data_IF_914147844325
#
_entry.id   IF_914147844325
#
_cell.length_a   1.000
_cell.length_b   1.000
_cell.length_c   1.000
_cell.angle_alpha   90.00
_cell.angle_beta   90.00
_cell.angle_gamma   90.00
#
_symmetry.space_group_name_H-M   'P 1'
#
loop_
_entity.id
_entity.type
_entity.pdbx_description
1 polymer ?
#
# COMPACT_ATOMS: atom_id res chain seq x y z
N UNK A 1 0.28 11.76 -3.44
CA UNK A 1 0.68 12.73 -4.04
C UNK A 1 0.84 12.71 -5.20
N UNK A 2 0.60 13.68 -6.45
CA UNK A 2 0.73 13.32 -7.75
C UNK A 2 1.94 14.07 -8.16
N UNK A 3 2.69 13.50 -9.13
CA UNK A 3 3.75 14.38 -9.33
C UNK A 3 2.88 15.05 -10.36
N UNK A 4 3.64 16.27 -10.38
CA UNK A 4 3.26 18.05 -11.38
C UNK A 4 4.20 17.87 -12.71
N UNK A 5 3.76 18.32 -13.76
CA UNK A 5 4.69 18.77 -14.82
C UNK A 5 4.69 20.37 -14.82
N UNK A 6 5.78 21.06 -15.51
CA UNK A 6 5.66 22.26 -15.99
C UNK A 6 5.31 22.07 -17.26
N UNK A 7 4.36 22.74 -17.71
CA UNK A 7 3.96 22.87 -19.10
C UNK A 7 3.96 24.30 -19.72
N UNK A 8 4.30 24.79 -20.80
CA UNK A 8 4.30 26.21 -21.11
C UNK A 8 3.28 26.99 -20.82
N UNK A 9 2.35 26.49 -20.07
CA UNK A 9 0.65 27.27 -20.20
C UNK A 9 0.46 26.77 -17.93
N UNK A 10 1.72 26.41 -17.08
CA UNK A 10 1.43 26.54 -16.35
C UNK A 10 1.98 24.80 -15.41
N UNK A 11 2.25 24.94 -14.07
CA UNK A 11 2.54 23.56 -13.69
C UNK A 11 0.86 22.86 -13.76
N UNK A 12 0.94 22.07 -14.17
CA UNK A 12 -0.46 20.60 -14.34
C UNK A 12 0.15 19.77 -13.42
N UNK A 13 -1.03 18.93 -12.80
CA UNK A 13 -1.03 17.52 -11.98
C UNK A 13 -0.42 16.56 -13.29
N UNK A 14 0.27 15.65 -13.24
CA UNK A 14 0.93 15.02 -14.30
C UNK A 14 -0.37 13.41 -14.52
N UNK A 15 -1.24 13.39 -13.03
CA UNK A 15 -1.82 12.21 -12.97
C UNK A 15 -0.83 10.97 -13.11
N UNK A 16 -0.08 10.80 -12.43
CA UNK A 16 0.80 9.84 -12.12
C UNK A 16 0.34 8.96 -10.86
N UNK A 17 0.13 7.56 -11.10
CA UNK A 17 -0.54 7.07 -9.88
C UNK A 17 1.03 6.72 -8.97
N UNK A 18 0.80 6.85 -7.85
CA UNK A 18 1.76 6.57 -6.76
C UNK A 18 1.01 5.74 -6.02
N UNK A 19 1.81 4.56 -5.26
CA UNK A 19 1.55 3.69 -4.54
C UNK A 19 1.59 3.69 -3.37
N UNK A 20 0.92 2.80 -2.46
CA UNK A 20 1.46 3.11 -0.87
C UNK A 20 2.60 2.49 0.11
N UNK A 21 2.96 1.81 -0.66
CA UNK A 21 4.62 1.05 -0.86
C UNK A 21 5.88 1.86 -1.32
N UNK A 22 5.27 3.03 -2.20
CA UNK A 22 6.35 3.80 -2.27
C UNK A 22 6.65 4.73 -1.13
N UNK A 23 8.47 5.04 -0.83
CA UNK A 23 8.41 5.94 0.43
C UNK A 23 8.40 7.66 -0.78
N UNK A 24 8.06 8.56 0.13
CA UNK A 24 8.18 10.00 -0.38
C UNK A 24 9.88 9.91 0.20
N UNK A 25 10.38 11.03 -1.63
CA UNK A 25 11.90 11.08 -1.30
C UNK A 25 11.90 12.78 -1.99
N UNK A 26 10.73 13.19 -0.77
CA UNK A 26 10.82 14.45 -0.93
C UNK A 26 12.23 15.26 -0.46
N UNK A 27 13.11 15.62 -0.74
CA UNK A 27 14.55 16.31 -0.72
C UNK A 27 14.80 17.62 -0.98
N UNK A 28 14.40 18.39 0.23
CA UNK A 28 14.86 20.14 0.18
C UNK A 28 13.43 20.82 -0.09
N UNK A 29 12.51 20.10 -0.62
CA UNK A 29 11.03 20.00 -0.64
C UNK A 29 10.84 20.29 -1.71
N UNK A 30 11.72 19.97 -2.99
CA UNK A 30 11.59 19.66 -4.35
C UNK A 30 10.77 18.30 -4.73
N UNK A 31 9.72 18.48 -4.95
CA UNK A 31 8.79 17.69 -4.86
C UNK A 31 8.71 16.99 -6.60
N UNK A 32 8.70 17.87 -7.47
CA UNK A 32 8.44 17.87 -8.68
C UNK A 32 9.48 18.62 -9.71
N UNK A 33 9.81 17.61 -10.95
CA UNK A 33 10.95 17.85 -11.76
C UNK A 33 10.19 18.14 -13.06
N UNK A 34 10.12 19.36 -13.70
CA UNK A 34 9.71 19.76 -15.01
C UNK A 34 10.16 18.78 -16.05
N UNK A 35 9.12 18.56 -16.45
CA UNK A 35 9.36 17.28 -18.28
C UNK A 35 10.49 17.76 -18.81
N UNK A 36 11.05 19.02 -19.09
CA UNK A 36 11.83 19.40 -19.52
C UNK A 36 12.84 19.24 -19.58
N UNK A 37 13.77 18.75 -18.36
CA UNK A 37 14.59 18.80 -17.47
C UNK A 37 15.61 16.59 -18.60
N UNK A 38 14.51 16.68 -19.66
CA UNK A 38 14.89 15.40 -20.45
C UNK A 38 14.83 15.63 -21.62
N UNK A 39 15.01 16.98 -22.23
CA UNK A 39 15.01 17.20 -23.56
C UNK A 39 16.60 16.85 -23.94
N UNK A 40 16.53 16.04 -25.34
CA UNK A 40 17.98 15.80 -25.48
C UNK A 40 17.72 14.33 -25.28
N UNK A 41 17.24 13.80 -24.46
CA UNK A 41 17.20 11.99 -25.12
C UNK A 41 16.26 11.92 -25.66
N UNK A 42 16.77 10.70 -26.39
CA UNK A 42 15.52 9.96 -26.98
C UNK A 42 14.62 9.09 -26.03
N UNK A 43 15.05 8.56 -25.06
CA UNK A 43 14.54 7.70 -23.32
C UNK A 43 15.24 8.18 -22.83
N UNK A 44 14.05 8.14 -21.83
CA UNK A 44 14.34 8.24 -20.11
C UNK A 44 13.65 7.30 -19.44
N UNK A 45 14.76 6.11 -18.67
CA UNK A 45 13.54 5.37 -17.77
C UNK A 45 14.08 5.58 -16.16
N UNK A 46 12.78 6.01 -15.73
CA UNK A 46 12.48 6.13 -14.27
C UNK A 46 12.18 4.99 -13.17
N UNK A 47 12.85 5.17 -12.30
CA UNK A 47 12.62 3.85 -11.24
C UNK A 47 11.65 4.93 -10.55
N UNK A 48 11.33 4.32 -9.19
CA UNK A 48 10.87 4.64 -7.83
C UNK A 48 8.94 4.35 -7.91
N UNK A 49 8.65 4.86 -9.01
CA UNK A 49 7.07 4.28 -9.05
C UNK A 49 6.99 3.22 -9.31
N UNK A 50 6.08 2.23 -8.60
CA UNK A 50 5.41 0.98 -8.80
C UNK A 50 4.42 0.18 -10.03
N UNK A 51 4.07 1.76 -10.44
CA UNK A 51 2.68 1.99 -11.23
C UNK A 51 3.94 1.63 -12.93
N UNK A 52 3.93 0.62 -13.71
CA UNK A 52 4.34 1.14 -15.37
C UNK A 52 3.43 2.47 -15.65
N UNK A 53 4.02 3.34 -16.40
CA UNK A 53 3.17 4.37 -16.83
C UNK A 53 4.40 5.94 -17.36
N UNK A 54 3.41 6.32 -18.36
CA UNK A 54 4.65 7.29 -19.26
C UNK A 54 3.88 8.70 -18.42
N UNK A 55 5.54 9.40 -18.82
CA UNK A 55 5.75 10.58 -18.14
C UNK A 55 4.82 11.48 -19.28
N UNK A 56 3.75 12.35 -18.81
CA UNK A 56 2.87 13.02 -20.43
C UNK A 56 4.80 13.96 -20.67
N UNK A 57 4.76 14.41 -22.49
CA UNK A 57 5.53 14.80 -22.70
C UNK A 57 5.33 16.49 -23.03
N UNK A 58 6.86 17.09 -22.82
CA UNK A 58 7.01 18.84 -22.95
C UNK A 58 6.36 18.75 -24.24
N UNK A 59 5.41 19.92 -24.59
CA UNK A 59 5.13 20.42 -25.91
C UNK A 59 6.21 20.31 -27.03
N UNK A 60 6.41 19.60 -28.08
CA UNK A 60 7.29 19.58 -29.43
C UNK A 60 8.74 18.51 -28.90
N UNK A 61 8.51 18.19 -27.79
CA UNK A 61 9.53 17.07 -27.47
C UNK A 61 8.88 15.77 -28.09
N UNK A 62 10.20 15.34 -28.61
CA UNK A 62 10.41 13.59 -28.92
C UNK A 62 11.16 13.22 -27.75
N UNK A 63 11.00 13.10 -26.80
CA UNK A 63 11.63 12.66 -25.69
C UNK A 63 10.26 11.49 -24.91
N UNK A 64 10.77 9.93 -24.66
CA UNK A 64 9.52 9.25 -23.99
C UNK A 64 10.35 9.11 -22.79
N UNK A 65 9.95 9.40 -21.93
CA UNK A 65 10.22 9.48 -20.28
C UNK A 65 9.28 7.97 -19.51
N UNK A 66 9.52 6.98 -19.14
CA UNK A 66 9.14 6.51 -18.39
C UNK A 66 9.11 5.52 -17.01
N UNK A 67 7.92 5.63 -16.37
CA UNK A 67 8.35 4.43 -15.06
C UNK A 67 8.00 3.40 -15.92
N UNK A 68 9.23 2.45 -15.25
CA UNK A 68 9.02 0.62 -15.53
C UNK A 68 8.56 0.08 -15.08
N UNK A 69 7.78 0.68 -13.63
CA UNK A 69 7.36 -0.38 -12.38
C UNK A 69 8.38 -0.93 -11.93
N UNK A 70 7.41 -1.50 -10.57
CA UNK A 70 8.22 -2.66 -10.35
C UNK A 70 7.83 -4.34 -10.64
N UNK A 71 8.66 -5.15 -10.60
CA UNK A 71 8.80 -6.12 -11.18
C UNK A 71 7.25 -7.24 -9.92
N UNK A 72 7.10 -6.67 -8.87
CA UNK A 72 5.92 -7.31 -7.98
C UNK A 72 5.05 -6.47 -7.35
N UNK A 73 3.95 -6.88 -6.93
CA UNK A 73 2.98 -6.30 -6.17
C UNK A 73 3.65 -5.97 -4.76
N UNK A 74 3.79 -4.90 -4.46
CA UNK A 74 4.59 -5.09 -2.63
C UNK A 74 3.15 -4.33 -1.76
N UNK A 75 1.91 -4.01 -2.32
CA UNK A 75 0.84 -3.69 -1.70
C UNK A 75 -0.30 -3.91 -2.08
N UNK A 76 -1.30 -3.66 -0.89
CA UNK A 76 -2.52 -3.97 -1.55
C UNK A 76 -3.57 -2.96 -2.72
N UNK A 77 -2.93 -1.95 -2.47
CA UNK A 77 -2.75 -0.52 -3.21
C UNK A 77 -2.89 -1.06 -5.00
N UNK A 78 -1.80 -2.04 -5.03
CA UNK A 78 -1.54 -2.37 -6.33
C UNK A 78 -1.82 -4.45 -6.98
N UNK A 79 -3.21 -4.02 -6.05
CA UNK A 79 -3.88 -5.49 -6.27
C UNK A 79 -4.13 -5.77 -7.60
N UNK A 80 -4.45 -4.74 -8.54
CA UNK A 80 -5.04 -4.08 -9.87
C UNK A 80 -3.70 -3.90 -10.94
N UNK A 81 -2.72 -3.70 -10.20
CA UNK A 81 -1.95 -3.53 -11.49
C UNK A 81 -1.37 -4.55 -11.83
N UNK A 82 -1.06 -4.50 -13.50
CA UNK A 82 -0.29 -5.63 -14.27
C UNK A 82 1.51 -5.29 -14.13
N UNK A 83 2.31 -6.03 -13.81
CA UNK A 83 3.51 -5.59 -13.76
C UNK A 83 3.89 -6.32 -15.14
N UNK A 84 5.30 -5.25 -14.95
CA UNK A 84 5.68 -5.84 -17.05
C UNK A 84 7.56 -5.01 -16.57
N UNK A 85 8.07 -5.38 -17.79
CA UNK A 85 8.95 -4.98 -18.17
C UNK A 85 9.41 -4.30 -19.42
N UNK A 86 10.05 -3.04 -19.18
CA UNK A 86 9.74 -2.13 -20.75
C UNK A 86 10.34 -2.53 -21.67
N UNK A 87 10.59 -3.03 -22.67
CA UNK A 87 11.56 -3.11 -24.37
C UNK A 87 11.45 -2.03 -24.96
N UNK A 88 12.44 -1.43 -25.28
CA UNK A 88 12.64 -0.06 -25.83
C UNK A 88 13.77 -0.24 -27.16
N UNK A 89 13.03 0.24 -28.16
CA UNK A 89 13.82 0.26 -29.47
C UNK A 89 14.30 1.22 -29.76
N UNK A 90 15.83 1.57 -29.83
CA UNK A 90 16.42 3.05 -30.26
C UNK A 90 16.16 2.50 -31.62
N UNK A 91 16.12 3.86 -32.71
CA UNK A 91 16.28 3.92 -33.34
C UNK A 91 17.58 4.94 -33.88
N UNK A 92 17.40 5.76 -35.49
CA UNK A 92 18.47 7.22 -35.44
C UNK A 92 18.25 7.86 -34.20
N UNK A 93 19.35 8.20 -34.23
CA UNK A 93 19.36 9.65 -33.03
C UNK A 93 18.11 10.79 -33.18
N UNK A 94 17.64 10.97 -32.19
CA UNK A 94 16.60 11.99 -32.03
C UNK A 94 15.20 12.03 -32.76
N UNK A 95 14.90 10.04 -32.96
CA UNK A 95 13.80 9.99 -33.72
C UNK A 95 13.00 9.06 -32.47
N UNK A 96 11.69 9.07 -32.33
CA UNK A 96 11.16 8.66 -31.14
C UNK A 96 10.94 7.03 -30.67
N UNK A 97 11.43 6.92 -29.66
CA UNK A 97 11.77 5.09 -29.57
C UNK A 97 10.40 4.16 -29.29
N UNK A 98 10.35 2.94 -30.25
CA UNK A 98 9.32 1.79 -30.00
C UNK A 98 9.46 1.44 -28.78
N UNK A 99 8.11 1.41 -28.10
CA UNK A 99 8.09 0.97 -26.65
C UNK A 99 7.41 -0.31 -26.63
N UNK A 100 7.88 -1.65 -26.29
CA UNK A 100 6.76 -2.71 -25.61
C UNK A 100 6.39 -2.90 -24.45
N UNK A 101 5.48 -3.39 -23.98
CA UNK A 101 5.84 -4.01 -22.31
C UNK A 101 5.20 -4.99 -22.85
N UNK A 102 6.15 -6.19 -21.57
CA UNK A 102 6.27 -7.69 -21.71
C UNK A 102 5.72 -7.86 -20.31
N UNK A 103 4.40 -8.45 -20.03
CA UNK A 103 4.04 -8.85 -18.93
C UNK A 103 4.59 -9.39 -18.18
N UNK A 104 5.10 -9.53 -16.78
CA UNK A 104 5.39 -10.53 -15.63
C UNK A 104 4.39 -11.07 -15.23
N UNK A 105 4.10 -12.08 -15.28
CA UNK A 105 3.11 -12.87 -14.37
C UNK A 105 3.67 -13.03 -13.21
N UNK A 106 2.73 -12.61 -12.37
CA UNK A 106 2.51 -12.62 -10.71
C UNK A 106 2.27 -13.97 -10.21
N UNK A 107 3.37 -14.53 -9.07
CA UNK A 107 3.15 -15.54 -8.29
C UNK A 107 1.66 -16.21 -7.71
N UNK A 108 1.37 -15.05 -7.36
CA UNK A 108 -0.09 -15.32 -6.46
C UNK A 108 -0.78 -14.06 -6.67
N UNK A 109 -1.95 -14.04 -6.74
CA UNK A 109 -3.09 -12.96 -7.24
C UNK A 109 -2.90 -12.55 -5.56
N UNK A 110 -4.04 -11.10 -5.68
CA UNK A 110 -3.87 -9.85 -4.33
C UNK A 110 -5.52 -10.09 -4.21
N UNK A 111 -5.86 -10.08 -3.22
CA UNK A 111 -7.53 -10.11 -3.02
C UNK A 111 -7.60 -9.36 -1.74
N UNK A 112 -8.75 -7.95 -1.67
CA UNK A 112 -9.77 -7.80 -0.35
C UNK A 112 -11.12 -8.45 -0.18
N UNK A 113 -10.94 -8.96 1.01
CA UNK A 113 -12.46 -9.53 1.08
C UNK A 113 -12.97 -9.66 1.80
N UNK A 114 -14.33 -8.89 2.23
CA UNK A 114 -14.89 -7.88 3.52
C UNK A 114 -16.25 -8.66 3.97
N UNK A 115 -17.08 -9.12 4.90
CA UNK A 115 -18.10 -9.59 5.19
C UNK A 115 -17.79 -10.56 6.22
N UNK A 116 -18.92 -10.89 6.91
CA UNK A 116 -19.11 -12.06 8.13
C UNK A 116 -17.96 -13.35 8.01
N UNK A 117 -17.91 -13.87 8.85
CA UNK A 117 -17.55 -15.11 8.76
C UNK A 117 -18.00 -16.47 7.87
N UNK A 118 -19.15 -16.09 7.96
CA UNK A 118 -20.46 -17.24 7.05
C UNK A 118 -20.05 -16.65 5.51
N UNK A 119 -20.38 -15.03 5.46
CA UNK A 119 -19.40 -15.30 3.80
C UNK A 119 -18.29 -15.33 3.56
N UNK A 120 -17.25 -15.19 4.25
CA UNK A 120 -16.07 -15.27 4.37
C UNK A 120 -15.61 -16.76 3.61
N UNK A 121 -16.11 -17.82 4.52
CA UNK A 121 -15.67 -18.74 4.60
C UNK A 121 -16.62 -19.51 3.51
N UNK A 122 -16.97 -19.28 2.66
CA UNK A 122 -17.96 -19.72 1.06
C UNK A 122 -17.60 -20.02 0.28
N UNK A 123 -17.49 -21.21 -0.39
CA UNK A 123 -16.96 -21.91 -1.28
C UNK A 123 -16.26 -20.82 -2.21
N UNK A 124 -17.23 -19.79 -2.70
CA UNK A 124 -17.28 -18.55 -3.43
C UNK A 124 -15.61 -18.01 -3.72
N UNK A 125 -15.46 -17.72 -2.11
CA UNK A 125 -13.78 -17.41 -1.84
C UNK A 125 -12.98 -18.52 -1.91
N UNK A 126 -13.50 -19.53 -2.20
CA UNK A 126 -11.58 -20.72 -2.04
C UNK A 126 -10.85 -20.45 -3.24
N UNK A 127 -11.43 -19.49 -4.67
CA UNK A 127 -10.46 -18.91 -4.88
C UNK A 127 -9.31 -18.14 -4.62
N UNK A 128 -9.36 -17.15 -3.61
CA UNK A 128 -8.70 -16.61 -3.25
C UNK A 128 -7.29 -17.41 -2.26
N UNK A 129 -7.63 -18.84 -1.93
CA UNK A 129 -7.19 -19.69 -1.32
C UNK A 129 -5.43 -19.35 -1.44
N UNK A 130 -5.01 -18.69 -2.42
CA UNK A 130 -3.82 -19.51 -2.81
C UNK A 130 -3.19 -17.40 -3.00
N UNK A 131 -4.36 -16.63 -3.30
CA UNK A 131 -3.73 -15.31 -3.36
C UNK A 131 -3.36 -14.92 -1.99
N UNK A 132 -2.46 -14.06 -2.04
CA UNK A 132 -2.22 -12.89 -0.65
C UNK A 132 -3.30 -11.94 -0.42
N UNK A 133 -4.36 -12.29 0.41
CA UNK A 133 -5.66 -11.60 1.05
C UNK A 133 -5.16 -10.58 2.16
N UNK A 134 -6.25 -9.90 1.98
CA UNK A 134 -6.53 -8.68 3.23
C UNK A 134 -8.19 -9.13 3.77
N UNK A 135 -8.46 -9.63 4.35
CA UNK A 135 -9.46 -9.63 5.18
C UNK A 135 -10.08 -8.40 6.19
N UNK A 136 -11.40 -8.23 6.07
CA UNK A 136 -11.89 -7.15 6.73
C UNK A 136 -13.25 -8.03 7.46
N UNK A 137 -13.59 -9.35 8.58
CA UNK A 137 -14.48 -9.09 9.43
C UNK A 137 -15.58 -8.40 9.88
N UNK A 138 -16.47 -8.51 9.91
CA UNK A 138 -18.32 -7.68 9.97
C UNK A 138 -19.15 -8.46 10.78
N UNK A 139 -18.80 -9.55 11.17
CA UNK A 139 -20.05 -10.02 12.16
C UNK A 139 -19.93 -8.85 13.74
N UNK A 140 -21.24 -8.71 14.02
CA UNK A 140 -21.82 -7.38 15.30
C UNK A 140 -21.00 -8.09 16.61
N UNK A 141 -20.61 -9.49 16.27
CA UNK A 141 -19.84 -9.90 17.66
C UNK A 141 -18.76 -10.56 17.41
N UNK A 142 -17.54 -10.93 18.38
CA UNK A 142 -15.95 -10.74 17.98
C UNK A 142 -16.24 -12.30 17.77
N UNK A 143 -15.86 -12.90 16.54
CA UNK A 143 -16.26 -14.69 16.25
C UNK A 143 -15.14 -15.41 17.07
N UNK A 144 -15.43 -16.15 17.95
CA UNK A 144 -14.61 -17.24 18.35
C UNK A 144 -13.92 -17.76 17.22
N UNK A 145 -12.41 -17.89 17.78
CA UNK A 145 -11.24 -18.63 16.62
C UNK A 145 -10.94 -17.71 15.23
N UNK A 146 -11.74 -16.94 15.29
CA UNK A 146 -11.54 -15.51 13.93
C UNK A 146 -10.13 -15.85 13.29
N UNK A 147 -9.07 -15.80 14.05
CA UNK A 147 -7.87 -15.68 13.23
C UNK A 147 -7.40 -16.80 12.36
N UNK A 148 -7.68 -18.21 13.75
CA UNK A 148 -7.30 -19.33 12.87
C UNK A 148 -8.50 -20.13 11.96
N UNK A 149 -9.54 -19.54 11.92
CA UNK A 149 -10.12 -20.08 11.01
C UNK A 149 -10.30 -19.20 9.45
N UNK A 150 -9.91 -17.89 9.89
CA UNK A 150 -8.70 -17.33 8.23
C UNK A 150 -8.25 -17.84 8.16
N UNK A 151 -7.30 -17.88 8.71
CA UNK A 151 -5.55 -18.45 8.08
C UNK A 151 -5.65 -19.83 7.54
N UNK A 152 -6.78 -20.59 8.20
CA UNK A 152 -6.75 -21.93 7.46
C UNK A 152 -7.56 -21.92 6.00
N UNK A 153 -8.49 -21.04 6.02
CA UNK A 153 -8.82 -21.06 4.61
C UNK A 153 -7.98 -20.26 3.72
N UNK A 154 -7.67 -18.87 4.28
CA UNK A 154 -6.30 -18.44 3.33
C UNK A 154 -5.26 -17.86 3.86
N UNK A 155 -4.41 -19.04 3.34
CA UNK A 155 -2.80 -19.44 4.31
C UNK A 155 -2.10 -17.96 4.05
N UNK A 156 -2.13 -17.49 2.68
CA UNK A 156 -1.44 -16.34 2.39
C UNK A 156 -2.01 -14.96 3.04
N UNK A 157 -2.78 -14.75 4.59
CA UNK A 157 -3.27 -13.66 4.52
C UNK A 157 -2.44 -12.68 5.20
N UNK A 158 -2.40 -11.37 4.82
CA UNK A 158 -1.46 -10.79 5.34
C UNK A 158 -2.16 -9.55 6.11
N UNK A 159 -3.45 -9.17 6.23
CA UNK A 159 -3.57 -8.74 6.98
C UNK A 159 -5.12 -8.94 7.68
N UNK A 160 -5.85 -9.18 8.36
CA UNK A 160 -6.97 -9.06 9.36
C UNK A 160 -7.28 -8.17 10.36
N UNK A 161 -8.43 -8.06 9.46
CA UNK A 161 -9.14 -6.09 10.26
C UNK A 161 -11.12 -6.76 10.72
N UNK A 162 -11.11 -6.60 12.07
CA UNK A 162 -12.01 -6.86 12.84
C UNK A 162 -12.97 -5.24 12.24
N UNK A 163 -14.14 -5.29 11.82
CA UNK A 163 -14.71 -4.40 11.83
C UNK A 163 -16.43 -4.30 11.33
N UNK A 164 -17.05 -4.51 13.04
CA UNK A 164 -18.54 -4.94 13.09
C UNK A 164 -19.39 -3.78 12.09
N UNK A 165 -18.80 -2.62 12.17
CA UNK A 165 -19.75 -1.85 11.49
C UNK A 165 -19.51 -1.71 10.34
N UNK A 166 -19.05 -2.27 9.59
CA UNK A 166 -19.02 -2.39 8.02
C UNK A 166 -18.48 -0.79 7.58
N UNK A 167 -18.19 -0.34 8.22
CA UNK A 167 -17.77 1.25 7.75
C UNK A 167 -16.22 0.73 6.90
N UNK A 168 -16.69 1.46 5.44
CA UNK A 168 -15.26 1.69 4.90
C UNK A 168 -14.20 2.24 5.86
N UNK A 169 -13.59 1.57 6.47
CA UNK A 169 -12.10 1.96 6.88
C UNK A 169 -11.43 2.94 5.89
N UNK A 170 -11.78 4.11 5.91
CA UNK A 170 -10.98 5.22 4.87
C UNK A 170 -9.93 4.61 4.37
N UNK A 171 -9.96 4.41 3.11
CA UNK A 171 -8.13 4.46 3.03
C UNK A 171 -6.98 5.02 3.03
N UNK A 172 -7.59 5.93 4.02
CA UNK A 172 -6.14 6.25 5.29
C UNK A 172 -5.25 5.62 6.27
N UNK A 173 -4.78 4.76 6.16
CA UNK A 173 -3.80 4.80 6.74
C UNK A 173 -4.23 5.69 7.42
N UNK A 174 -4.21 6.04 8.81
CA UNK A 174 -4.01 6.91 9.67
C UNK A 174 -2.77 6.94 9.88
N UNK A 175 -1.71 7.14 8.67
CA UNK A 175 -0.21 7.65 8.89
C UNK A 175 -0.27 8.56 9.75
N UNK A 176 -0.62 7.82 11.25
CA UNK A 176 -0.19 8.87 12.74
C UNK A 176 1.37 7.89 12.51
N UNK A 177 1.82 8.43 11.82
CA UNK A 177 3.49 8.42 12.12
C UNK A 177 3.70 9.19 13.42
N UNK A 178 3.32 8.62 14.50
CA UNK A 178 3.45 8.66 15.80
C UNK A 178 4.62 8.27 15.65
N UNK A 179 6.26 9.24 16.31
CA UNK A 179 6.81 8.81 16.50
C UNK A 179 6.92 7.43 17.78
N UNK A 180 6.86 6.12 17.63
CA UNK A 180 6.33 5.16 18.23
C UNK A 180 7.51 4.55 19.49
N UNK A 181 9.17 5.81 19.27
CA UNK A 181 9.89 5.36 20.08
C UNK A 181 9.70 6.70 21.29
N UNK A 182 8.75 7.74 21.55
CA UNK A 182 8.31 8.67 22.38
C UNK A 182 6.20 8.32 22.80
N UNK A 183 6.28 7.11 22.30
CA UNK A 183 4.96 6.49 23.54
C UNK A 183 5.62 5.86 24.38
N UNK A 184 4.49 5.94 25.65
CA UNK A 184 4.71 4.83 26.50
C UNK A 184 4.35 3.84 26.39
N UNK A 185 4.93 2.54 26.74
CA UNK A 185 3.79 1.22 26.47
C UNK A 185 2.54 1.51 26.72
N UNK A 186 1.61 2.22 27.33
CA UNK A 186 0.72 2.07 27.72
C UNK A 186 -0.48 3.14 26.28
N UNK A 187 0.35 4.17 26.27
CA UNK A 187 -0.32 4.94 24.83
C UNK A 187 -0.21 3.82 23.96
N UNK A 188 0.74 3.66 23.19
CA UNK A 188 1.31 2.62 22.09
C UNK A 188 -0.15 1.55 22.40
N UNK A 189 -0.44 0.88 23.97
CA UNK A 189 -1.12 -0.23 23.44
C UNK A 189 -2.60 0.28 23.32
N UNK A 190 -2.81 1.56 24.14
CA UNK A 190 -4.21 2.29 24.10
C UNK A 190 -4.51 2.40 22.60
N UNK A 191 -3.44 3.61 21.84
CA UNK A 191 -3.39 3.64 20.27
C UNK A 191 -3.81 2.59 19.37
N UNK A 192 -2.89 0.97 19.57
CA UNK A 192 -3.29 -0.22 19.01
C UNK A 192 -4.70 -0.83 19.22
N UNK A 193 -5.24 -0.68 20.88
CA UNK A 193 -6.39 -0.98 20.79
C UNK A 193 -7.55 -0.33 19.81
N UNK A 194 -7.51 1.24 20.15
CA UNK A 194 -8.31 2.25 19.15
C UNK A 194 -8.17 1.77 17.90
N UNK A 195 -7.35 1.44 17.09
CA UNK A 195 -6.82 1.16 15.87
C UNK A 195 -7.38 -0.14 15.67
N UNK A 196 -7.51 -1.35 16.18
CA UNK A 196 -7.86 -2.25 16.01
C UNK A 196 -9.57 -3.18 16.61
N UNK A 197 -9.76 -2.20 17.18
CA UNK A 197 -11.17 -2.18 17.34
C UNK A 197 -12.25 -1.26 17.49
N UNK A 198 -11.77 0.20 16.93
CA UNK A 198 -12.46 0.72 16.47
C UNK A 198 -12.76 1.88 17.86
N UNK A 199 -12.53 1.66 18.61
CA UNK A 199 -13.17 1.71 19.86
C UNK A 199 -11.97 2.27 21.22
N UNK A 200 -12.13 3.52 21.47
CA UNK A 200 -11.42 3.97 22.91
C UNK A 200 -11.53 2.55 23.92
N UNK A 201 -10.32 2.34 24.75
CA UNK A 201 -10.19 1.52 25.40
C UNK A 201 -11.12 2.48 27.02
N UNK A 202 -12.04 1.54 27.79
CA UNK A 202 -12.83 1.40 28.55
C UNK A 202 -11.65 1.71 29.99
N UNK A 203 -12.18 2.38 30.55
CA UNK A 203 -11.44 2.87 31.85
C UNK A 203 -11.22 1.06 32.63
N UNK A 204 -12.32 0.22 32.67
CA UNK A 204 -12.07 -1.20 33.39
C UNK A 204 -10.83 -1.82 32.61
N UNK A 205 -10.66 -1.65 31.44
CA UNK A 205 -9.99 -2.34 30.19
C UNK A 205 -7.95 -1.69 30.88
N UNK A 206 -8.32 0.04 30.85
CA UNK A 206 -7.00 0.50 30.51
C UNK A 206 -6.57 -0.04 32.30
N UNK A 207 -7.16 -0.32 33.20
CA UNK A 207 -6.94 -0.71 34.41
C UNK A 207 -6.18 -2.12 34.54
N UNK A 208 -6.80 -3.24 33.76
CA UNK A 208 -6.80 -4.53 33.51
C UNK A 208 -5.16 -4.29 32.53
N UNK A 209 -5.44 -3.44 31.72
CA UNK A 209 -4.11 -3.83 31.19
C UNK A 209 -2.97 -3.15 31.72
N UNK A 210 -3.12 -2.09 32.80
CA UNK A 210 -1.36 -1.88 33.23
C UNK A 210 -1.14 -2.45 34.43
N UNK A 211 -2.38 -3.36 34.84
CA UNK A 211 -1.75 -4.48 35.97
C UNK A 211 -1.31 -5.54 35.04
N UNK A 212 -1.55 -5.89 33.96
CA UNK A 212 -0.84 -6.94 33.01
C UNK A 212 0.54 -6.63 32.87
N UNK A 213 0.83 -5.12 32.17
CA UNK A 213 2.14 -4.71 32.08
C UNK A 213 2.54 -4.89 33.40
N UNK A 214 2.48 -4.30 34.14
CA UNK A 214 2.97 -4.30 35.78
C UNK A 214 3.72 -5.57 35.82
N UNK A 215 2.85 -6.64 35.69
CA UNK A 215 2.90 -8.11 36.12
C UNK A 215 4.10 -8.45 35.60
N UNK A 216 3.90 -8.19 34.24
CA UNK A 216 5.00 -8.72 33.21
C UNK A 216 6.05 -8.09 33.19
N UNK A 217 6.40 -6.73 33.54
CA UNK A 217 8.08 -6.15 34.13
C UNK A 217 8.06 -6.72 35.24
N UNK A 218 7.65 -7.02 36.05
CA UNK A 218 8.39 -7.86 37.45
C UNK A 218 9.14 -8.70 37.05
N UNK A 219 8.30 -9.76 36.19
CA UNK A 219 8.95 -11.14 36.15
C UNK A 219 9.93 -10.84 34.70
N UNK A 220 10.34 -9.93 33.93
CA UNK A 220 11.09 -9.89 33.54
C UNK A 220 12.06 -8.84 34.31
N UNK A 221 11.96 -8.04 34.82
CA UNK A 221 12.83 -7.72 35.48
C UNK A 221 13.82 -8.58 37.31
N UNK A 222 13.11 -9.59 37.16
CA UNK A 222 13.40 -10.34 38.28
C UNK A 222 14.56 -11.81 37.61
N UNK A 223 15.62 -11.56 36.36
CA UNK A 223 16.40 -12.11 35.78
C UNK A 223 17.55 -11.42 36.12
#
# INVERSE_FOLDING_TARGET
KSARLETADGIQDAGLEVSRSERDLSIGGIQIVPSSVFEGFDYVALGHLHGQQSVPKAKGSKTVARYSGSLLRYSMSERNQSKSFTLVHLGEPGTEPEVELREIPQPRGMARLQGTMDELLTPKNEKHRDDFVEVTVTDSKYPDGMYARIKEAFPFLLNLIYNPEGKELGGGEADVRMDARKLSPMEAMAIFFEQASGAALEEDAVVALQKAYDEANKQLGAK
#
